data_IF_877947385661
#
_entry.id   IF_877947385661
#
_cell.length_a   1.000
_cell.length_b   1.000
_cell.length_c   1.000
_cell.angle_alpha   90.00
_cell.angle_beta   90.00
_cell.angle_gamma   90.00
#
_symmetry.space_group_name_H-M   'P 1'
#
loop_
_entity.id
_entity.type
_entity.pdbx_description
1 polymer ?
#
# COMPACT_ATOMS: atom_id res chain seq x y z
N UNK A 1 12.02 -34.22 -14.03
CA UNK A 1 10.89 -34.64 -13.40
C UNK A 1 10.99 -33.31 -11.88
N UNK A 2 9.88 -32.40 -11.91
CA UNK A 2 8.53 -32.43 -11.31
C UNK A 2 8.86 -33.37 -10.06
N UNK A 3 8.53 -32.44 -8.52
CA UNK A 3 7.43 -31.61 -7.85
C UNK A 3 7.78 -30.83 -7.00
N UNK A 4 7.51 -29.45 -6.75
CA UNK A 4 5.99 -29.13 -6.51
C UNK A 4 5.52 -29.19 -4.82
N UNK A 5 6.08 -27.88 -4.68
CA UNK A 5 4.45 -27.23 -3.45
C UNK A 5 4.72 -27.60 -2.15
N UNK A 6 4.61 -26.96 -1.11
CA UNK A 6 3.91 -25.67 -0.81
C UNK A 6 4.06 -24.74 0.38
N UNK A 7 3.97 -23.19 0.40
CA UNK A 7 4.36 -22.11 1.48
C UNK A 7 3.44 -21.87 2.06
N UNK A 8 3.12 -22.49 3.66
CA UNK A 8 2.15 -22.29 4.17
C UNK A 8 2.06 -20.78 5.12
N UNK A 9 1.05 -19.92 4.18
CA UNK A 9 0.91 -18.80 4.65
C UNK A 9 0.47 -18.31 6.27
N UNK A 10 1.43 -17.52 7.17
CA UNK A 10 1.28 -17.17 8.57
C UNK A 10 -0.36 -16.42 8.45
N UNK A 11 -0.81 -16.48 9.25
CA UNK A 11 -1.93 -15.66 10.02
C UNK A 11 -1.66 -14.62 10.72
N UNK A 12 -1.60 -13.64 10.21
CA UNK A 12 -1.25 -12.44 11.07
C UNK A 12 -2.03 -11.26 11.26
N UNK A 13 -2.71 -11.88 12.73
CA UNK A 13 -3.46 -10.89 13.31
C UNK A 13 -2.83 -9.67 13.84
N UNK A 14 -2.99 -8.54 13.71
CA UNK A 14 -2.01 -6.97 13.89
C UNK A 14 -3.41 -6.48 14.40
N UNK A 15 -2.88 -6.16 15.95
CA UNK A 15 -4.07 -5.67 16.90
C UNK A 15 -3.58 -4.16 16.76
N UNK A 16 -5.31 -2.86 17.00
CA UNK A 16 -5.20 -2.02 16.98
C UNK A 16 -4.44 -1.54 18.58
N UNK A 17 -3.60 -0.68 19.12
CA UNK A 17 -3.32 -0.19 20.27
C UNK A 17 -3.68 0.71 20.21
N UNK A 18 -4.58 0.97 21.87
CA UNK A 18 -5.07 1.90 22.31
C UNK A 18 -4.60 3.16 23.02
N UNK A 19 -4.77 4.46 22.67
CA UNK A 19 -4.05 5.75 22.38
C UNK A 19 -3.99 5.85 24.10
N UNK A 20 -3.27 6.61 24.73
CA UNK A 20 -2.70 7.17 26.17
C UNK A 20 -3.81 8.25 26.74
N UNK A 21 -4.69 7.74 27.89
CA UNK A 21 -5.71 8.41 28.18
C UNK A 21 -5.12 10.23 29.00
N UNK A 22 -5.73 10.79 28.90
CA UNK A 22 -5.89 12.18 29.68
C UNK A 22 -6.90 11.94 31.08
N UNK A 23 -6.51 11.96 32.42
CA UNK A 23 -7.83 11.71 33.21
C UNK A 23 -8.12 13.02 33.61
N UNK A 24 -9.09 13.36 33.97
CA UNK A 24 -9.79 14.16 35.25
C UNK A 24 -10.75 14.78 35.23
N UNK A 25 -11.35 14.43 36.44
CA UNK A 25 -12.66 15.19 36.99
C UNK A 25 -13.87 14.99 37.37
N UNK A 26 -14.89 14.63 38.12
CA UNK A 26 -15.43 15.07 39.11
C UNK A 26 -16.87 14.34 39.08
N UNK A 27 -17.86 14.45 39.90
CA UNK A 27 -18.98 12.92 40.33
C UNK A 27 -20.01 13.65 39.82
N UNK A 28 -20.77 12.76 39.00
CA UNK A 28 -22.83 11.87 39.14
C UNK A 28 -23.29 13.07 39.22
N UNK A 29 -24.27 13.47 38.35
CA UNK A 29 -25.70 13.92 38.44
C UNK A 29 -26.53 12.92 37.08
N UNK A 30 -27.40 12.14 37.04
CA UNK A 30 -28.56 11.68 36.31
C UNK A 30 -28.28 11.12 35.15
N UNK A 31 -28.67 9.81 35.11
CA UNK A 31 -29.19 8.87 34.29
C UNK A 31 -29.84 9.53 32.79
N UNK A 32 -29.06 9.08 31.85
CA UNK A 32 -29.51 8.58 31.07
C UNK A 32 -30.72 8.76 30.34
N UNK A 33 -31.29 10.34 29.09
CA UNK A 33 -31.61 9.98 28.23
C UNK A 33 -31.46 8.91 27.22
N UNK A 34 -32.27 8.48 27.04
CA UNK A 34 -32.10 6.84 25.80
C UNK A 34 -31.86 7.82 24.81
N UNK A 35 -30.62 8.07 24.57
CA UNK A 35 -29.83 8.58 23.32
C UNK A 35 -28.69 7.16 23.26
N UNK A 36 -29.54 5.81 22.88
CA UNK A 36 -28.33 5.03 21.94
C UNK A 36 -28.16 5.63 20.85
N UNK A 37 -26.62 6.51 20.94
CA UNK A 37 -25.56 6.96 19.82
C UNK A 37 -26.13 6.15 18.55
N UNK A 38 -26.75 5.77 17.55
CA UNK A 38 -27.02 5.53 16.59
C UNK A 38 -25.80 5.26 15.69
N UNK A 39 -25.14 4.62 15.93
CA UNK A 39 -23.91 4.10 15.57
C UNK A 39 -24.04 3.19 14.24
N UNK A 40 -24.34 3.72 12.83
CA UNK A 40 -24.63 3.18 11.98
C UNK A 40 -23.74 1.43 11.51
N UNK A 41 -22.63 1.82 12.24
CA UNK A 41 -21.59 0.41 12.13
C UNK A 41 -22.48 -0.87 12.81
N UNK A 42 -23.73 -0.91 13.68
CA UNK A 42 -23.80 -2.16 14.20
C UNK A 42 -24.65 -2.94 13.18
N UNK A 43 -25.43 -2.31 12.28
CA UNK A 43 -26.44 -2.90 11.20
C UNK A 43 -26.48 -3.32 10.03
N UNK A 44 -24.83 -2.57 9.35
CA UNK A 44 -24.80 -1.91 8.13
C UNK A 44 -23.66 -3.29 8.00
N UNK A 45 -23.56 -4.65 7.45
CA UNK A 45 -23.35 -5.62 6.72
C UNK A 45 -23.07 -5.12 5.66
N UNK A 46 -21.80 -4.49 5.06
CA UNK A 46 -21.21 -3.79 3.85
C UNK A 46 -21.02 -5.30 3.05
N UNK A 47 -22.07 -5.80 1.97
CA UNK A 47 -21.44 -6.63 1.02
C UNK A 47 -20.05 -6.84 0.69
N UNK A 48 -19.44 -7.75 0.81
CA UNK A 48 -17.86 -7.99 0.43
C UNK A 48 -18.37 -8.02 -0.90
N UNK A 49 -17.43 -6.93 -1.79
CA UNK A 49 -17.83 -6.43 -3.23
C UNK A 49 -16.92 -8.00 -4.02
N UNK A 50 -17.83 -8.64 -4.66
CA UNK A 50 -17.02 -9.66 -5.57
C UNK A 50 -17.18 -9.22 -7.33
N UNK A 51 -16.06 -8.54 -7.94
CA UNK A 51 -16.50 -8.41 -9.32
C UNK A 51 -16.81 -9.76 -9.98
N UNK A 52 -17.81 -9.39 -10.89
CA UNK A 52 -18.14 -10.31 -11.49
C UNK A 52 -17.92 -11.12 -12.59
N UNK A 53 -16.62 -10.62 -13.27
CA UNK A 53 -15.84 -10.90 -14.06
C UNK A 53 -14.84 -11.34 -13.67
N UNK A 54 -14.25 -11.84 -12.15
CA UNK A 54 -13.01 -12.17 -11.71
C UNK A 54 -13.54 -14.28 -11.38
N UNK A 55 -12.88 -15.14 -12.04
CA UNK A 55 -13.39 -16.32 -11.53
C UNK A 55 -12.40 -16.57 -9.97
N UNK A 56 -13.41 -17.11 -8.93
CA UNK A 56 -12.68 -17.10 -7.56
C UNK A 56 -11.04 -17.78 -7.94
N UNK A 57 -10.37 -16.80 -7.68
CA UNK A 57 -8.99 -17.40 -7.67
C UNK A 57 -8.11 -16.79 -8.43
N UNK A 58 -8.82 -16.06 -9.77
CA UNK A 58 -8.08 -15.23 -11.09
C UNK A 58 -7.82 -13.88 -10.35
N UNK A 59 -7.35 -12.95 -9.55
CA UNK A 59 -6.92 -11.44 -9.67
C UNK A 59 -6.63 -11.14 -10.54
N UNK A 60 -7.34 -9.83 -10.62
CA UNK A 60 -7.39 -9.13 -11.87
C UNK A 60 -6.06 -8.82 -12.22
N UNK A 61 -4.85 -8.89 -12.28
CA UNK A 61 -3.79 -8.55 -12.93
C UNK A 61 -3.22 -7.18 -13.25
N UNK A 62 -2.95 -5.91 -11.96
CA UNK A 62 -2.92 -4.51 -12.96
C UNK A 62 -2.02 -4.58 -13.92
N UNK A 63 -2.85 -3.59 -14.78
CA UNK A 63 -2.24 -3.42 -16.06
C UNK A 63 -0.59 -2.58 -15.43
N UNK A 64 -0.75 -1.86 -14.86
CA UNK A 64 0.55 -1.57 -13.97
C UNK A 64 1.91 -2.07 -14.12
N UNK A 65 1.90 -3.85 -13.83
CA UNK A 65 2.63 -4.65 -13.44
C UNK A 65 3.40 -5.02 -14.59
N UNK A 66 3.13 -5.08 -15.90
CA UNK A 66 3.40 -5.28 -17.36
C UNK A 66 4.07 -4.07 -17.69
N UNK A 67 3.62 -2.61 -17.21
CA UNK A 67 3.86 -1.69 -17.88
C UNK A 67 5.52 -1.10 -17.01
N UNK A 68 5.33 -1.25 -15.93
CA UNK A 68 6.37 -1.06 -15.07
C UNK A 68 7.86 -0.92 -15.76
N UNK A 69 8.43 -2.45 -16.02
CA UNK A 69 9.69 -2.85 -16.53
C UNK A 69 9.57 -2.21 -18.06
N UNK A 70 8.64 -1.85 -19.06
CA UNK A 70 8.84 -1.57 -20.07
C UNK A 70 9.37 -0.37 -19.79
N UNK A 71 8.38 0.46 -18.92
CA UNK A 71 9.15 2.22 -18.81
C UNK A 71 10.27 2.23 -18.30
N UNK A 72 11.00 1.35 -17.13
CA UNK A 72 12.37 1.09 -16.84
C UNK A 72 13.48 1.05 -17.99
N UNK A 73 13.25 0.54 -19.34
CA UNK A 73 14.39 0.74 -20.02
C UNK A 73 14.62 2.29 -21.02
N UNK A 74 13.28 2.72 -20.95
CA UNK A 74 13.25 4.22 -21.26
C UNK A 74 13.38 5.12 -19.92
N UNK A 75 13.56 4.83 -19.03
CA UNK A 75 14.57 5.76 -17.78
C UNK A 75 15.80 5.34 -17.21
N UNK A 76 16.59 4.43 -17.75
CA UNK A 76 17.96 3.89 -17.31
C UNK A 76 19.18 4.89 -17.13
N UNK A 77 19.06 6.16 -17.32
CA UNK A 77 19.53 7.08 -17.10
C UNK A 77 19.61 7.66 -15.15
N UNK A 78 18.65 7.45 -15.14
CA UNK A 78 17.84 7.95 -13.84
C UNK A 78 18.30 6.53 -12.64
N UNK A 79 17.82 5.66 -13.37
CA UNK A 79 18.02 4.34 -12.64
C UNK A 79 19.52 4.14 -12.47
N UNK A 80 20.02 4.37 -12.64
CA UNK A 80 21.74 4.20 -12.89
C UNK A 80 21.80 5.76 -11.69
N UNK A 81 21.89 6.62 -11.86
CA UNK A 81 21.84 7.81 -10.85
C UNK A 81 21.11 6.82 -9.15
N UNK A 82 20.12 7.04 -9.25
CA UNK A 82 19.89 5.96 -8.23
C UNK A 82 20.67 4.67 -7.86
N UNK A 83 20.89 3.78 -8.62
CA UNK A 83 21.55 2.66 -8.07
C UNK A 83 23.03 3.17 -7.53
N UNK A 84 23.68 4.28 -7.67
CA UNK A 84 24.61 4.83 -7.03
C UNK A 84 24.22 5.31 -5.82
N UNK A 85 23.63 6.20 -5.66
CA UNK A 85 23.15 6.44 -4.83
C UNK A 85 22.97 5.50 -3.33
N UNK A 86 22.12 4.61 -3.96
CA UNK A 86 22.07 3.54 -3.06
C UNK A 86 23.19 2.50 -2.66
N UNK A 87 23.67 2.27 -3.39
CA UNK A 87 24.72 1.51 -3.24
C UNK A 87 25.96 2.51 -2.44
N UNK A 88 26.14 3.69 -2.32
CA UNK A 88 27.17 4.96 -1.54
C UNK A 88 26.49 4.72 -0.22
N UNK A 89 24.65 4.73 0.14
CA UNK A 89 24.55 4.81 1.17
C UNK A 89 24.40 3.53 1.82
N UNK A 90 24.53 2.13 1.46
CA UNK A 90 24.87 0.97 2.01
C UNK A 90 25.94 0.81 2.35
N UNK A 91 26.94 1.37 1.86
CA UNK A 91 28.27 1.57 2.16
C UNK A 91 29.16 2.55 3.79
N UNK A 92 27.33 3.26 4.17
CA UNK A 92 27.98 4.23 5.27
C UNK A 92 27.21 3.47 6.43
N UNK A 93 28.18 3.75 7.34
CA UNK A 93 27.56 3.04 8.69
C UNK A 93 26.80 4.18 9.55
N UNK A 94 26.71 5.10 9.04
CA UNK A 94 26.51 6.51 9.80
C UNK A 94 24.62 6.96 10.01
N UNK A 95 24.07 5.99 9.32
CA UNK A 95 22.86 5.67 9.27
C UNK A 95 22.00 6.98 8.43
N UNK A 96 22.73 7.89 8.28
CA UNK A 96 22.42 9.31 7.91
C UNK A 96 22.60 9.71 6.38
N UNK A 97 21.36 9.87 5.53
CA UNK A 97 21.37 9.62 3.98
C UNK A 97 20.31 9.09 3.04
N UNK A 98 19.38 10.36 2.45
CA UNK A 98 18.73 10.02 1.82
C UNK A 98 19.10 9.92 0.03
N UNK A 99 18.11 8.92 -0.58
CA UNK A 99 18.45 9.44 -1.93
C UNK A 99 16.85 9.81 -2.80
N UNK A 100 16.15 10.02 -1.64
CA UNK A 100 15.19 11.30 -2.23
C UNK A 100 15.11 11.94 -2.95
N UNK A 101 16.02 12.78 -3.58
CA UNK A 101 15.80 13.24 -4.81
C UNK A 101 16.28 12.34 -6.21
N UNK A 102 16.90 11.60 -5.60
CA UNK A 102 17.14 10.58 -6.84
C UNK A 102 16.42 9.82 -7.66
N UNK A 103 15.31 9.63 -6.31
CA UNK A 103 14.17 8.61 -6.61
C UNK A 103 12.95 8.93 -7.16
N UNK A 104 12.93 10.65 -6.83
CA UNK A 104 11.53 11.75 -7.45
C UNK A 104 11.52 11.90 -8.66
N UNK A 105 13.08 12.14 -9.58
CA UNK A 105 13.63 12.45 -10.54
C UNK A 105 13.53 10.73 -11.54
N UNK A 106 13.58 9.97 -10.66
CA UNK A 106 13.31 8.50 -11.68
C UNK A 106 11.50 8.24 -11.38
N UNK A 107 11.17 8.24 -10.56
CA UNK A 107 9.86 8.28 -10.41
C UNK A 107 9.25 9.42 -11.59
N UNK A 108 9.41 10.39 -11.87
CA UNK A 108 8.84 11.19 -12.91
C UNK A 108 8.90 11.12 -13.98
N UNK A 109 10.00 10.65 -14.51
CA UNK A 109 10.47 9.95 -15.66
C UNK A 109 9.59 8.82 -16.02
N UNK A 110 9.32 7.56 -15.23
CA UNK A 110 8.09 6.51 -14.94
C UNK A 110 6.94 7.22 -15.27
N UNK A 111 6.63 7.82 -14.39
CA UNK A 111 5.14 8.24 -14.56
C UNK A 111 4.75 8.92 -15.50
N UNK A 112 5.89 9.67 -16.36
CA UNK A 112 5.41 10.23 -17.49
C UNK A 112 5.27 9.16 -18.40
N UNK A 113 6.11 8.29 -18.60
CA UNK A 113 6.17 7.04 -19.35
C UNK A 113 4.51 6.07 -19.23
N UNK A 114 3.99 5.81 -18.09
CA UNK A 114 3.06 4.93 -18.40
C UNK A 114 1.97 5.83 -18.19
N UNK A 115 2.01 7.13 -17.98
CA UNK A 115 0.86 7.76 -18.27
C UNK A 115 0.56 7.76 -19.47
N UNK A 116 0.84 7.80 -20.60
CA UNK A 116 0.44 7.24 -22.10
C UNK A 116 0.45 6.31 -22.28
N UNK A 117 0.32 5.06 -21.72
CA UNK A 117 0.43 3.62 -21.93
C UNK A 117 -1.16 3.02 -21.01
N UNK A 118 -1.19 4.09 -20.06
CA UNK A 118 -1.96 3.16 -18.52
C UNK A 118 -3.48 3.18 -19.14
N UNK A 119 -4.32 4.54 -19.69
CA UNK A 119 -5.16 4.59 -19.92
C UNK A 119 -5.79 4.04 -20.97
N UNK A 120 -5.07 3.22 -21.86
CA UNK A 120 -5.20 2.19 -22.98
C UNK A 120 -6.01 0.97 -22.41
N UNK A 121 -5.11 0.72 -21.66
CA UNK A 121 -5.29 -0.85 -20.71
C UNK A 121 -6.52 -1.08 -19.62
N UNK A 122 -7.20 0.48 -19.44
CA UNK A 122 -8.06 0.77 -18.33
C UNK A 122 -9.53 0.94 -19.07
N UNK A 123 -10.45 -0.06 -19.01
CA UNK A 123 -11.63 0.38 -19.51
C UNK A 123 -12.83 0.57 -18.30
#
# INVERSE_FOLDING_TARGET
MAQAISAQAAQGAAQARPAPGRPFGGPCTRQAAMSFSYSPTFFQHFPKYHAPHLKHGEEAKDPLDELKPKCLSSCHSWLFEYNECVTRISHRTDGKGDCKGQFEELTQCQDHCIAHELFAHIK
#
